data_IF_575487568315
#
_entry.id   IF_575487568315
#
_cell.length_a   1.000
_cell.length_b   1.000
_cell.length_c   1.000
_cell.angle_alpha   90.00
_cell.angle_beta   90.00
_cell.angle_gamma   90.00
#
_symmetry.space_group_name_H-M   'P 1'
#
loop_
_entity.id
_entity.type
_entity.pdbx_description
1 polymer ?
#
# COMPACT_ATOMS: atom_id res chain seq x y z
N UNK A 1 47.85 -27.34 -3.58
CA UNK A 1 46.18 -27.65 -2.84
C UNK A 1 46.29 -26.88 -1.60
N UNK A 2 47.39 -26.73 -0.88
CA UNK A 2 47.21 -25.92 0.22
C UNK A 2 47.78 -24.36 0.03
N UNK A 3 47.76 -23.56 -0.70
CA UNK A 3 48.07 -22.36 -0.74
C UNK A 3 47.35 -21.73 -0.45
N UNK A 4 47.49 -20.08 -0.24
CA UNK A 4 46.58 -18.92 0.09
C UNK A 4 45.55 -18.58 -1.33
N UNK A 5 44.41 -18.64 -0.57
CA UNK A 5 43.55 -17.29 -2.47
C UNK A 5 44.16 -16.29 -2.73
N UNK A 6 44.01 -16.15 -4.32
CA UNK A 6 44.84 -15.23 -4.58
C UNK A 6 43.97 -13.86 -4.89
N UNK A 7 44.38 -12.96 -5.11
CA UNK A 7 43.17 -11.64 -5.86
C UNK A 7 43.28 -12.06 -7.11
N UNK A 8 43.57 -12.49 -7.82
CA UNK A 8 43.42 -12.67 -8.94
C UNK A 8 42.45 -13.70 -9.21
N UNK A 9 41.81 -13.91 -8.04
CA UNK A 9 40.50 -15.31 -8.67
C UNK A 9 39.26 -13.98 -8.63
N UNK A 10 39.02 -13.42 -9.83
CA UNK A 10 38.32 -12.76 -10.30
C UNK A 10 36.75 -12.89 -10.32
N UNK A 11 36.67 -14.68 -10.62
CA UNK A 11 35.27 -15.20 -10.59
C UNK A 11 34.94 -15.35 -8.93
N UNK A 12 36.11 -15.07 -7.85
CA UNK A 12 35.86 -15.31 -6.05
C UNK A 12 35.13 -13.82 -6.29
N UNK A 13 36.28 -13.11 -6.70
CA UNK A 13 35.78 -11.26 -6.29
C UNK A 13 34.66 -10.90 -6.76
N UNK A 14 33.67 -11.41 -7.52
CA UNK A 14 33.00 -10.91 -8.55
C UNK A 14 31.42 -11.45 -7.38
N UNK A 15 31.57 -13.11 -7.06
CA UNK A 15 30.31 -13.03 -6.41
C UNK A 15 30.18 -12.76 -5.04
N UNK A 16 31.64 -12.50 -4.46
CA UNK A 16 31.35 -11.93 -2.83
C UNK A 16 30.84 -10.70 -3.17
N UNK A 17 31.56 -9.73 -4.47
CA UNK A 17 31.11 -8.43 -4.04
C UNK A 17 29.79 -7.79 -4.23
N UNK A 18 28.83 -8.61 -5.01
CA UNK A 18 27.47 -8.71 -5.53
C UNK A 18 27.14 -9.46 -4.01
N UNK A 19 27.36 -10.53 -3.67
CA UNK A 19 26.86 -10.77 -2.32
C UNK A 19 26.75 -10.18 -1.16
N UNK A 20 27.74 -9.06 -0.98
CA UNK A 20 28.09 -8.49 -0.22
C UNK A 20 27.51 -6.67 -0.07
N UNK A 21 26.24 -6.75 -1.38
CA UNK A 21 25.41 -5.86 -1.81
C UNK A 21 23.96 -6.33 -2.38
N UNK A 22 23.34 -7.25 -1.62
CA UNK A 22 22.56 -8.11 -1.92
C UNK A 22 21.15 -7.20 -0.75
N UNK A 23 21.48 -6.70 0.21
CA UNK A 23 20.71 -5.77 0.98
C UNK A 23 20.71 -4.33 0.28
N UNK A 24 19.47 -4.16 0.06
CA UNK A 24 18.75 -2.17 0.69
C UNK A 24 18.39 -2.45 1.58
N UNK A 25 18.25 -0.91 2.04
CA UNK A 25 17.32 -0.65 3.35
C UNK A 25 16.03 -1.09 3.36
N UNK A 26 15.37 -1.74 4.22
CA UNK A 26 13.84 -2.04 4.19
C UNK A 26 13.01 -0.61 4.27
N UNK A 27 11.68 -1.00 4.55
CA UNK A 27 10.84 -0.05 4.16
C UNK A 27 10.90 0.57 5.67
N UNK A 28 10.96 1.81 6.03
CA UNK A 28 10.92 2.35 7.58
C UNK A 28 10.15 2.15 8.36
N UNK A 29 8.62 1.82 7.92
CA UNK A 29 7.08 1.20 8.67
C UNK A 29 6.93 -0.04 7.60
N UNK A 30 5.73 -0.58 7.81
CA UNK A 30 5.93 -2.16 7.31
C UNK A 30 6.86 -2.94 6.58
N UNK A 31 7.80 -3.27 7.04
CA UNK A 31 9.32 -3.92 6.58
C UNK A 31 8.91 -5.46 6.20
N UNK A 32 8.43 -6.27 7.58
CA UNK A 32 7.62 -7.11 7.35
C UNK A 32 6.35 -7.37 6.37
N UNK A 33 6.59 -8.34 5.27
CA UNK A 33 5.54 -8.66 4.95
C UNK A 33 5.46 -9.84 3.30
N UNK A 34 3.82 -9.30 2.62
CA UNK A 34 4.13 -10.81 2.17
C UNK A 34 3.13 -9.97 0.73
N UNK A 35 3.67 -10.72 -0.40
CA UNK A 35 3.17 -10.06 -1.51
C UNK A 35 2.63 -11.47 -2.60
N UNK A 36 1.61 -10.89 -3.01
CA UNK A 36 0.83 -11.69 -4.28
C UNK A 36 -0.19 -10.66 -5.45
N UNK A 37 -0.53 -11.52 -6.18
CA UNK A 37 -0.59 -10.78 -7.85
C UNK A 37 -2.01 -11.38 -8.40
N UNK A 38 -2.93 -10.74 -8.86
CA UNK A 38 -4.18 -11.12 -9.50
C UNK A 38 -4.75 -9.89 -10.13
N UNK A 39 -6.30 -10.01 -10.11
CA UNK A 39 -6.83 -9.16 -10.81
C UNK A 39 -8.22 -8.53 -9.78
N UNK A 40 -8.55 -7.23 -10.13
CA UNK A 40 -9.68 -6.69 -10.50
C UNK A 40 -10.44 -7.08 -11.02
N UNK A 41 -12.18 -7.35 -10.77
CA UNK A 41 -13.06 -6.89 -11.83
C UNK A 41 -14.40 -6.23 -11.31
N UNK A 42 -14.24 -5.37 -12.42
CA UNK A 42 -16.15 -4.54 -11.93
C UNK A 42 -16.89 -5.65 -11.68
N UNK A 43 -18.09 -5.26 -11.05
CA UNK A 43 -19.64 -6.56 -10.94
C UNK A 43 -20.35 -5.24 -10.95
N UNK A 44 -20.31 -4.12 -10.74
CA UNK A 44 -21.24 -2.73 -10.13
C UNK A 44 -20.83 -1.21 -11.13
N UNK A 45 -21.67 -0.75 -11.98
CA UNK A 45 -21.58 0.22 -12.52
C UNK A 45 -21.63 1.65 -11.37
N UNK A 46 -20.28 2.10 -11.48
CA UNK A 46 -19.98 3.61 -10.38
C UNK A 46 -19.53 4.46 -11.24
N UNK A 47 -19.97 4.44 -12.90
CA UNK A 47 -19.67 6.09 -13.60
C UNK A 47 -20.06 7.11 -13.13
N UNK A 48 -21.46 6.93 -12.52
CA UNK A 48 -21.99 8.03 -12.01
C UNK A 48 -20.93 9.04 -11.11
N UNK A 49 -20.28 8.27 -10.13
CA UNK A 49 -19.49 9.19 -9.74
C UNK A 49 -17.75 8.97 -9.95
N UNK A 50 -17.37 8.26 -10.69
CA UNK A 50 -16.23 8.60 -10.93
C UNK A 50 -15.97 8.13 -12.86
N UNK A 51 -15.10 9.03 -13.48
CA UNK A 51 -14.48 8.96 -14.77
C UNK A 51 -13.26 7.48 -14.85
N UNK A 52 -12.36 7.28 -13.65
CA UNK A 52 -11.91 6.43 -13.56
C UNK A 52 -12.01 5.19 -14.29
N UNK A 53 -10.99 4.89 -15.41
CA UNK A 53 -11.12 4.06 -16.36
C UNK A 53 -11.33 2.57 -15.74
N UNK A 54 -10.34 2.47 -14.42
CA UNK A 54 -10.77 1.03 -14.00
C UNK A 54 -11.91 0.37 -13.41
N UNK A 55 -12.69 1.42 -13.56
CA UNK A 55 -13.89 0.91 -12.71
C UNK A 55 -14.91 1.26 -14.14
N UNK A 56 -14.34 1.18 -15.21
CA UNK A 56 -15.57 1.90 -16.59
C UNK A 56 -16.37 0.53 -16.96
N UNK A 57 -16.45 -0.25 -16.69
CA UNK A 57 -17.40 -1.40 -17.68
C UNK A 57 -17.60 -2.40 -16.98
N UNK A 58 -18.58 -3.12 -16.26
CA UNK A 58 -19.21 -4.45 -15.88
C UNK A 58 -18.29 -5.27 -16.01
N UNK A 59 -17.54 -6.41 -15.63
CA UNK A 59 -17.06 -7.86 -16.31
C UNK A 59 -15.32 -7.16 -16.61
N UNK A 60 -15.18 -5.95 -16.53
CA UNK A 60 -13.32 -5.78 -16.80
C UNK A 60 -12.85 -5.96 -15.82
N UNK A 61 -11.47 -6.23 -16.46
CA UNK A 61 -10.62 -6.72 -15.33
C UNK A 61 -9.10 -6.22 -15.63
N UNK A 62 -8.99 -5.69 -14.75
CA UNK A 62 -7.61 -4.97 -13.97
C UNK A 62 -6.44 -5.95 -13.57
N UNK A 63 -5.50 -5.70 -13.73
CA UNK A 63 -4.55 -6.93 -12.83
C UNK A 63 -3.95 -5.83 -12.31
N UNK A 64 -3.51 -6.87 -10.86
CA UNK A 64 -3.46 -6.31 -9.43
C UNK A 64 -2.29 -6.79 -8.85
N UNK A 65 -1.45 -5.71 -8.29
CA UNK A 65 -0.46 -6.66 -7.22
C UNK A 65 -0.77 -5.70 -5.95
N UNK A 66 -0.81 -7.05 -4.97
CA UNK A 66 -0.94 -6.92 -3.10
C UNK A 66 0.42 -6.70 -2.58
N UNK A 67 0.14 -5.82 -1.46
CA UNK A 67 1.26 -6.32 -0.58
C UNK A 67 0.30 -6.14 0.78
N UNK A 68 0.47 -7.18 1.19
CA UNK A 68 -0.13 -7.22 2.97
C UNK A 68 1.29 -6.94 3.58
N UNK A 69 1.22 -6.37 4.99
CA UNK A 69 2.32 -6.28 5.86
C UNK A 69 1.89 -5.90 7.40
N UNK A 70 2.86 -6.31 7.95
CA UNK A 70 3.04 -5.65 9.62
C UNK A 70 3.49 -4.34 9.69
N UNK A 71 2.95 -3.36 10.70
CA UNK A 71 3.45 -2.44 10.63
C UNK A 71 4.83 -1.69 11.14
N UNK A 72 5.12 -1.70 12.78
CA UNK A 72 6.54 -1.22 13.91
C UNK A 72 7.05 -2.23 13.79
N UNK A 73 7.24 -3.92 12.75
CA UNK A 73 8.78 -4.54 13.12
C UNK A 73 9.55 -4.32 12.16
N UNK A 74 10.09 -4.99 12.07
CA UNK A 74 11.52 -5.07 11.27
C UNK A 74 11.46 -6.53 9.94
N UNK A 75 12.02 -6.28 9.02
CA UNK A 75 11.73 -7.56 8.03
C UNK A 75 11.70 -8.75 9.02
N UNK A 76 12.62 -9.02 9.96
CA UNK A 76 12.28 -10.53 10.21
C UNK A 76 11.18 -10.45 11.48
N UNK A 77 10.55 -9.70 11.37
CA UNK A 77 9.41 -9.49 12.80
C UNK A 77 8.61 -10.81 12.64
N UNK A 78 7.68 -10.79 13.80
CA UNK A 78 6.68 -12.24 13.86
C UNK A 78 5.66 -11.67 13.26
N UNK A 79 4.97 -12.25 12.16
CA UNK A 79 3.30 -12.23 11.36
C UNK A 79 2.38 -11.85 12.76
N UNK A 80 2.40 -13.05 13.82
CA UNK A 80 1.47 -12.96 14.66
C UNK A 80 1.66 -11.58 15.50
N UNK A 81 2.66 -10.91 15.93
CA UNK A 81 2.07 -9.57 16.76
C UNK A 81 0.94 -8.96 16.53
N UNK A 82 0.43 -7.91 17.82
CA UNK A 82 -0.49 -7.22 17.45
C UNK A 82 -0.03 -5.85 16.85
N UNK A 83 -0.72 -5.43 15.93
CA UNK A 83 -0.25 -3.78 15.36
C UNK A 83 -1.46 -3.95 14.18
N UNK A 84 -1.83 -3.02 13.19
CA UNK A 84 -2.72 -3.16 12.15
C UNK A 84 -2.33 -3.51 11.39
N UNK A 85 -2.46 -3.90 10.40
CA UNK A 85 -1.91 -4.61 9.19
C UNK A 85 -1.78 -3.92 7.45
N UNK A 86 -0.93 -3.52 7.14
CA UNK A 86 -0.88 -2.55 5.86
C UNK A 86 -1.76 -3.50 4.56
N UNK A 87 -2.19 -3.47 3.61
CA UNK A 87 -3.18 -3.77 2.55
C UNK A 87 -2.94 -2.60 1.30
N UNK A 88 -1.97 -2.48 0.80
CA UNK A 88 -1.68 -2.01 -0.99
C UNK A 88 -2.36 -2.65 -1.57
N UNK A 89 -2.81 -2.05 -2.36
CA UNK A 89 -2.98 -2.35 -3.93
C UNK A 89 -2.54 -1.57 -4.85
N UNK A 90 -2.24 -2.10 -6.28
CA UNK A 90 -1.83 -1.06 -6.96
C UNK A 90 -2.48 -2.29 -8.34
N UNK A 91 -3.26 -1.10 -9.05
CA UNK A 91 -3.43 -1.48 -10.39
C UNK A 91 -3.50 -1.06 -11.54
N UNK A 92 -2.95 -1.70 -11.95
CA UNK A 92 -2.10 -1.55 -13.57
C UNK A 92 -3.12 -1.07 -14.59
N UNK A 93 -3.65 0.36 -14.59
CA UNK A 93 -4.92 0.73 -15.62
C UNK A 93 -4.19 1.00 -17.13
N UNK A 94 -5.16 1.46 -17.73
CA UNK A 94 -4.58 2.31 -19.06
C UNK A 94 -4.63 3.41 -18.92
N UNK A 95 -4.57 4.57 -17.48
CA UNK A 95 -4.68 5.78 -17.76
C UNK A 95 -3.09 5.51 -16.25
N UNK A 96 -2.45 4.50 -16.29
CA UNK A 96 -1.25 4.75 -15.35
C UNK A 96 -1.58 3.82 -14.65
N UNK A 97 -1.01 3.98 -13.25
CA UNK A 97 -0.65 3.25 -12.01
C UNK A 97 -1.78 3.96 -11.31
N UNK A 98 -2.42 2.96 -10.31
CA UNK A 98 -3.61 3.93 -9.58
C UNK A 98 -2.81 2.70 -7.97
N UNK A 99 -2.75 3.87 -6.87
CA UNK A 99 -2.44 3.07 -5.80
C UNK A 99 -3.07 3.22 -4.68
N UNK A 100 -4.00 2.36 -4.18
CA UNK A 100 -5.10 2.31 -3.06
C UNK A 100 -4.24 1.74 -1.92
N UNK A 101 -3.53 2.80 -0.66
CA UNK A 101 -2.37 1.95 0.44
C UNK A 101 -3.03 1.62 1.58
N UNK A 102 -3.55 1.01 1.40
CA UNK A 102 -4.78 1.05 2.70
C UNK A 102 -4.35 0.32 4.04
N UNK A 103 -5.23 -0.32 5.01
CA UNK A 103 -4.98 -0.97 6.30
C UNK A 103 -5.97 -2.04 6.71
N UNK A 104 -6.35 -3.10 7.22
CA UNK A 104 -7.45 -3.57 7.71
C UNK A 104 -7.63 -3.22 8.72
N UNK A 105 -8.37 -1.87 8.89
CA UNK A 105 -8.95 -0.68 9.96
C UNK A 105 -9.01 0.54 9.16
N UNK A 106 -10.27 0.86 9.07
CA UNK A 106 -11.04 2.29 8.70
C UNK A 106 -10.02 3.78 9.13
N UNK A 107 -9.89 3.16 10.33
CA UNK A 107 -9.01 4.52 11.03
C UNK A 107 -7.97 4.75 11.48
N UNK A 108 -7.42 5.87 11.32
CA UNK A 108 -5.78 5.91 12.09
C UNK A 108 -5.89 6.53 13.63
N UNK A 109 -4.52 6.25 14.42
CA UNK A 109 -4.12 6.76 15.89
C UNK A 109 -4.23 8.10 15.67
N UNK A 110 -3.79 9.08 14.49
CA UNK A 110 -3.14 10.09 14.67
C UNK A 110 -3.92 11.01 13.25
N UNK A 111 -4.35 12.32 13.25
CA UNK A 111 -4.93 12.88 11.88
C UNK A 111 -3.95 14.26 11.53
N UNK A 112 -2.73 14.40 11.60
CA UNK A 112 -1.99 15.33 11.30
C UNK A 112 -0.62 14.63 10.93
N UNK A 113 -0.13 14.72 10.03
CA UNK A 113 1.54 13.94 9.27
C UNK A 113 2.29 14.23 10.19
N UNK A 114 2.61 15.39 10.57
CA UNK A 114 3.24 16.44 11.62
C UNK A 114 4.09 15.04 12.34
N UNK A 115 2.95 14.51 12.98
CA UNK A 115 2.72 13.53 14.11
C UNK A 115 3.48 12.41 13.95
N UNK A 116 3.69 11.88 12.33
CA UNK A 116 3.59 10.47 11.97
C UNK A 116 5.20 9.86 12.54
N UNK A 117 6.64 11.07 11.97
CA UNK A 117 7.72 10.49 12.71
C UNK A 117 7.80 9.92 14.31
N UNK A 118 6.99 11.11 14.96
CA UNK A 118 6.95 11.04 16.45
C UNK A 118 6.26 9.71 16.80
N UNK A 119 4.48 9.58 16.99
CA UNK A 119 4.55 8.21 16.61
C UNK A 119 5.14 6.78 16.18
N UNK A 120 5.65 6.69 14.98
CA UNK A 120 6.34 5.49 14.72
C UNK A 120 7.75 5.11 15.36
N UNK A 121 7.79 6.70 16.15
CA UNK A 121 9.29 6.22 17.17
C UNK A 121 8.72 5.78 18.50
N UNK A 122 7.41 6.12 18.91
CA UNK A 122 7.02 5.70 20.36
C UNK A 122 6.76 3.82 19.48
N UNK A 123 6.72 3.87 18.42
CA UNK A 123 5.61 2.21 18.53
C UNK A 123 7.05 1.44 17.92
N UNK A 124 8.15 2.04 17.68
CA UNK A 124 9.66 1.09 17.27
C UNK A 124 9.93 1.12 18.55
N UNK A 125 11.57 0.75 18.85
CA UNK A 125 12.60 0.52 19.54
C UNK A 125 12.77 1.82 20.52
N UNK A 126 13.16 1.67 21.17
CA UNK A 126 13.45 2.44 22.75
C UNK A 126 15.11 2.81 21.70
N UNK A 127 15.24 4.06 21.69
CA UNK A 127 16.72 4.78 21.07
C UNK A 127 17.79 4.39 21.67
N UNK A 128 17.80 4.02 23.28
CA UNK A 128 18.74 3.58 23.73
C UNK A 128 19.09 2.47 24.26
N UNK A 129 18.01 1.28 24.16
CA UNK A 129 18.13 -0.19 24.50
C UNK A 129 17.57 -1.01 23.50
N UNK A 130 17.56 -0.39 22.55
CA UNK A 130 16.97 -1.03 20.93
C UNK A 130 15.87 -2.03 21.44
N UNK A 131 15.12 -2.06 22.68
CA UNK A 131 13.99 -2.94 22.85
C UNK A 131 12.49 -2.20 23.08
N UNK A 132 11.51 -3.05 22.40
CA UNK A 132 9.76 -1.93 22.64
C UNK A 132 10.05 -1.79 24.24
N UNK A 133 8.92 -0.49 24.02
CA UNK A 133 9.17 0.03 25.36
C UNK A 133 7.59 0.23 25.30
N UNK A 134 6.49 -0.18 26.43
CA UNK A 134 6.00 0.21 26.71
C UNK A 134 5.74 1.56 27.03
N UNK A 135 6.25 2.31 27.64
CA UNK A 135 5.93 3.58 28.49
C UNK A 135 5.99 5.03 27.34
N UNK A 136 7.06 4.35 26.45
CA UNK A 136 7.02 5.10 24.90
C UNK A 136 5.75 5.01 24.30
N UNK A 137 5.21 3.78 24.15
CA UNK A 137 3.85 3.54 23.36
C UNK A 137 2.45 4.14 23.94
N UNK A 138 2.66 4.44 25.85
CA UNK A 138 1.46 4.50 25.92
C UNK A 138 1.57 5.81 26.29
N UNK A 139 2.64 6.45 26.76
CA UNK A 139 3.15 8.31 26.84
C UNK A 139 2.64 9.16 26.05
N UNK A 140 2.89 8.05 24.32
CA UNK A 140 2.42 9.39 22.90
C UNK A 140 0.69 8.68 23.18
N UNK A 141 0.27 7.67 22.98
CA UNK A 141 -1.10 7.55 23.00
C UNK A 141 -2.43 7.89 23.85
N UNK A 142 -1.66 8.06 25.60
CA UNK A 142 -2.22 8.45 26.82
C UNK A 142 -2.71 10.11 26.09
N UNK A 143 -1.35 10.61 25.96
CA UNK A 143 -1.47 12.13 25.49
C UNK A 143 -1.84 12.74 24.17
N UNK A 144 -2.15 11.56 23.37
CA UNK A 144 -2.97 11.99 22.24
C UNK A 144 -4.27 11.27 21.88
N UNK A 145 -4.98 11.95 22.40
CA UNK A 145 -6.88 11.11 22.58
C UNK A 145 -7.39 11.23 21.49
N UNK A 146 -7.21 11.27 20.38
CA UNK A 146 -7.42 11.08 19.23
C UNK A 146 -7.15 10.20 18.62
N UNK A 147 -5.89 9.12 18.97
CA UNK A 147 -5.57 7.62 18.90
C UNK A 147 -7.17 7.05 19.51
N UNK A 148 -7.70 7.41 20.46
CA UNK A 148 -8.82 6.44 21.53
C UNK A 148 -9.58 5.51 20.63
N UNK A 149 -9.89 5.78 19.11
CA UNK A 149 -10.64 5.37 18.54
C UNK A 149 -9.70 3.81 17.50
N UNK A 150 -8.83 4.35 17.28
CA UNK A 150 -7.81 3.12 16.93
C UNK A 150 -7.37 1.92 17.58
N UNK A 151 -6.93 2.87 18.80
CA UNK A 151 -6.26 2.13 19.74
C UNK A 151 -7.48 0.89 20.07
N UNK A 152 -8.91 1.29 20.62
CA UNK A 152 -10.07 0.21 20.78
C UNK A 152 -10.10 -0.82 19.34
N UNK A 153 -9.77 -0.32 18.56
CA UNK A 153 -9.74 -1.31 17.58
C UNK A 153 -8.87 -2.53 17.42
N UNK A 154 -7.45 -1.77 17.37
CA UNK A 154 -6.01 -2.63 17.99
C UNK A 154 -6.24 -3.52 18.73
N UNK A 155 -6.42 -2.98 20.11
CA UNK A 155 -6.81 -4.11 21.31
C UNK A 155 -7.72 -5.03 21.43
N UNK A 156 -8.84 -5.11 20.24
CA UNK A 156 -9.56 -6.32 20.34
C UNK A 156 -9.15 -7.19 19.00
N UNK A 157 -9.64 -8.11 19.19
CA UNK A 157 -9.09 -9.31 18.76
C UNK A 157 -8.62 -8.71 17.10
N UNK A 158 -8.85 -8.18 15.90
CA UNK A 158 -8.73 -7.27 14.75
C UNK A 158 -7.44 -7.14 15.07
N UNK A 159 -7.13 -6.62 16.21
CA UNK A 159 -5.49 -6.45 16.25
C UNK A 159 -4.29 -7.56 15.71
N UNK A 160 -4.99 -8.59 15.64
CA UNK A 160 -4.28 -9.95 15.65
C UNK A 160 -5.01 -10.65 14.58
N UNK A 161 -4.89 -10.44 13.36
CA UNK A 161 -5.72 -11.00 11.98
C UNK A 161 -4.94 -12.52 12.06
N UNK A 162 -6.06 -13.70 11.70
CA UNK A 162 -5.45 -14.95 11.50
C UNK A 162 -5.00 -15.24 9.90
N UNK A 163 -3.83 -14.43 9.88
CA UNK A 163 -3.21 -14.35 8.59
C UNK A 163 -3.92 -13.10 7.70
N UNK A 164 -3.34 -13.17 6.00
CA UNK A 164 -3.73 -11.89 5.78
C UNK A 164 -5.06 -12.37 4.71
N UNK A 165 -5.43 -13.25 4.39
CA UNK A 165 -6.89 -13.81 4.10
C UNK A 165 -7.94 -13.40 4.62
N UNK A 166 -8.07 -13.31 6.07
CA UNK A 166 -9.39 -13.20 6.97
C UNK A 166 -9.36 -11.87 7.32
N UNK A 167 -8.69 -11.05 6.72
CA UNK A 167 -9.19 -9.54 7.17
C UNK A 167 -9.85 -8.77 5.87
N UNK A 168 -10.57 -7.85 6.74
CA UNK A 168 -11.30 -6.25 5.55
C UNK A 168 -9.68 -6.02 5.26
N UNK A 169 -9.91 -4.65 4.20
CA UNK A 169 -8.92 -3.85 4.22
C UNK A 169 -9.77 -2.31 3.80
N UNK A 170 -8.81 -1.33 3.80
CA UNK A 170 -9.85 -0.50 3.79
C UNK A 170 -8.53 0.38 3.26
N UNK A 171 -9.18 1.77 2.55
CA UNK A 171 -8.54 2.97 2.07
C UNK A 171 -8.06 4.05 3.54
N UNK A 172 -8.98 3.74 4.68
CA UNK A 172 -8.79 4.59 5.85
C UNK A 172 -9.22 5.84 5.44
N UNK A 173 -8.56 6.74 4.38
CA UNK A 173 -8.65 8.37 4.13
C UNK A 173 -9.86 8.34 3.31
N UNK A 174 -10.63 9.91 3.47
CA UNK A 174 -11.02 10.28 2.60
C UNK A 174 -10.97 10.36 0.85
N UNK A 175 -11.40 10.56 0.01
CA UNK A 175 -10.79 10.75 -1.21
C UNK A 175 -12.19 10.94 -1.59
N UNK A 176 -11.86 11.93 -2.94
CA UNK A 176 -12.80 12.67 -3.85
C UNK A 176 -12.65 11.74 -5.49
N UNK A 177 -14.02 11.52 -5.61
CA UNK A 177 -14.13 10.85 -7.66
C UNK A 177 -15.47 12.53 -7.44
N UNK A 178 -14.74 12.07 -9.40
CA UNK A 178 -14.87 12.81 -9.87
C UNK A 178 -15.70 12.24 -11.47
N UNK A 179 -16.71 12.79 -11.87
CA UNK A 179 -17.29 11.87 -12.97
C UNK A 179 -16.79 12.37 -14.11
N UNK A 180 -17.52 12.17 -15.62
CA UNK A 180 -18.06 12.55 -16.70
C UNK A 180 -18.04 14.25 -16.81
N UNK A 181 -18.83 14.53 -16.05
CA UNK A 181 -19.61 15.48 -16.27
C UNK A 181 -18.94 16.58 -15.28
N UNK A 182 -17.70 16.60 -14.84
CA UNK A 182 -16.72 16.86 -13.67
C UNK A 182 -17.56 17.09 -12.02
N UNK A 183 -18.71 16.82 -11.77
CA UNK A 183 -19.10 16.71 -10.41
C UNK A 183 -18.57 15.68 -9.59
N UNK A 184 -17.93 16.09 -8.55
CA UNK A 184 -17.87 14.85 -7.50
C UNK A 184 -17.92 14.45 -6.13
N UNK A 185 -18.12 13.76 -5.76
CA UNK A 185 -18.48 13.13 -4.30
C UNK A 185 -16.91 12.64 -3.68
N UNK A 186 -17.19 12.96 -2.70
CA UNK A 186 -16.13 12.21 -1.36
C UNK A 186 -16.46 10.59 -1.24
N UNK A 187 -15.51 9.84 -1.05
CA UNK A 187 -15.55 8.24 -1.20
C UNK A 187 -14.65 7.87 0.17
N UNK A 188 -15.06 6.42 0.66
CA UNK A 188 -14.58 5.76 1.16
C UNK A 188 -13.83 4.43 0.74
N UNK A 189 -12.79 3.77 0.70
CA UNK A 189 -12.55 2.65 -0.20
C UNK A 189 -12.39 1.06 1.14
N UNK A 190 -13.49 0.34 0.91
CA UNK A 190 -13.57 -1.06 1.87
C UNK A 190 -13.90 -2.20 1.09
N UNK A 191 -12.87 -2.97 1.25
CA UNK A 191 -13.26 -4.52 0.82
C UNK A 191 -13.32 -5.08 1.64
N UNK A 192 -13.74 -5.80 1.67
CA UNK A 192 -14.38 -7.36 2.70
C UNK A 192 -14.46 -8.43 2.03
N UNK A 193 -13.25 -9.54 3.39
CA UNK A 193 -12.76 -10.76 2.89
C UNK A 193 -13.77 -11.59 2.48
N UNK A 194 -14.03 -12.21 1.25
CA UNK A 194 -14.89 -13.41 1.38
C UNK A 194 -14.46 -14.45 1.81
N UNK A 195 -13.61 -14.77 2.70
CA UNK A 195 -13.41 -15.40 3.57
C UNK A 195 -13.84 -15.61 4.52
N UNK A 196 -14.47 -14.33 5.12
CA UNK A 196 -14.70 -14.06 6.51
C UNK A 196 -13.73 -13.83 7.67
N UNK A 197 -13.88 -12.76 8.56
CA UNK A 197 -12.83 -12.05 9.84
C UNK A 197 -12.27 -13.25 10.36
N UNK A 198 -11.42 -13.53 10.78
CA UNK A 198 -10.98 -14.48 11.60
C UNK A 198 -9.75 -13.87 12.23
N UNK A 199 -9.35 -13.94 13.75
CA UNK A 199 -8.58 -13.70 14.09
C UNK A 199 -8.11 -14.66 15.33
N UNK A 200 -6.43 -14.24 15.57
CA UNK A 200 -5.97 -14.88 16.73
C UNK A 200 -5.76 -14.69 18.16
N UNK A 201 -5.94 -15.81 19.19
CA UNK A 201 -6.25 -15.37 20.44
C UNK A 201 -4.51 -15.03 20.95
N UNK A 202 -4.37 -14.48 22.27
CA UNK A 202 -2.76 -13.98 22.24
C UNK A 202 -2.21 -14.84 22.57
N UNK A 203 -2.74 -16.08 23.55
CA UNK A 203 -1.66 -17.24 23.33
C UNK A 203 -1.31 -18.02 22.35
N UNK A 204 -2.12 -18.55 21.44
CA UNK A 204 -2.20 -18.78 20.04
C UNK A 204 -0.84 -17.69 18.94
N UNK A 205 -0.91 -16.64 19.22
CA UNK A 205 -0.31 -15.88 18.79
C UNK A 205 1.48 -15.73 19.25
N UNK A 206 1.21 -15.97 20.71
CA UNK A 206 2.43 -16.06 21.61
C UNK A 206 3.07 -17.29 20.89
N UNK A 207 2.48 -18.75 20.68
CA UNK A 207 2.90 -19.85 20.24
C UNK A 207 3.76 -19.55 18.74
N UNK A 208 2.89 -19.22 17.74
CA UNK A 208 3.08 -18.92 16.69
C UNK A 208 4.38 -18.23 16.24
N UNK A 209 4.10 -17.35 17.40
CA UNK A 209 5.35 -16.31 17.33
C UNK A 209 6.72 -17.01 17.25
N UNK A 210 7.21 -18.07 18.25
CA UNK A 210 7.90 -18.56 18.61
C UNK A 210 8.33 -20.05 17.35
N UNK A 211 7.54 -20.40 16.82
CA UNK A 211 7.09 -21.75 15.70
C UNK A 211 7.24 -21.37 14.70
N UNK A 212 6.42 -20.38 14.10
CA UNK A 212 6.10 -20.02 12.60
C UNK A 212 6.12 -18.75 12.36
N UNK A 213 7.40 -17.71 12.71
CA UNK A 213 7.26 -16.17 12.94
C UNK A 213 6.74 -15.63 11.14
N UNK A 214 6.55 -16.60 10.30
CA UNK A 214 6.50 -16.37 8.74
C UNK A 214 4.99 -16.94 8.41
N UNK A 215 3.49 -17.56 9.41
CA UNK A 215 2.72 -17.99 9.23
C UNK A 215 1.77 -17.64 8.47
N UNK A 216 1.92 -15.80 8.17
CA UNK A 216 1.08 -15.16 7.31
C UNK A 216 1.18 -15.25 6.41
N UNK A 217 2.62 -14.83 5.80
CA UNK A 217 3.11 -15.23 4.54
C UNK A 217 2.86 -16.15 4.25
N UNK A 218 3.20 -17.88 4.85
CA UNK A 218 3.45 -18.92 4.84
C UNK A 218 1.66 -19.56 3.99
N UNK A 219 1.06 -18.81 4.56
CA UNK A 219 -0.88 -19.02 4.66
C UNK A 219 -0.68 -18.33 3.32
N UNK A 220 -1.07 -17.26 2.81
CA UNK A 220 -1.40 -16.75 1.86
C UNK A 220 -0.54 -17.20 0.47
N UNK A 221 0.63 -17.50 0.77
CA UNK A 221 1.47 -18.71 -0.60
C UNK A 221 0.71 -19.71 -0.82
N UNK A 222 0.74 -20.42 0.18
CA UNK A 222 0.05 -21.69 0.45
C UNK A 222 -1.36 -22.14 -0.14
N UNK A 223 -1.73 -21.07 -0.01
CA UNK A 223 -3.83 -20.78 -0.34
C UNK A 223 -3.58 -20.79 -1.99
N UNK A 224 -2.88 -19.27 -2.50
CA UNK A 224 -2.57 -19.48 -3.75
C UNK A 224 -2.12 -20.90 -4.73
N UNK A 225 -0.79 -21.39 -4.30
CA UNK A 225 -0.01 -22.15 -4.65
C UNK A 225 -1.39 -23.68 -4.82
N UNK A 226 -2.17 -24.02 -4.11
CA UNK A 226 -3.17 -25.03 -3.93
C UNK A 226 -4.44 -24.54 -4.78
N UNK A 227 -4.66 -23.47 -5.39
CA UNK A 227 -5.44 -22.86 -6.11
C UNK A 227 -7.17 -22.13 -5.26
N UNK A 228 -6.46 -22.45 -3.90
CA UNK A 228 -7.44 -21.45 -2.76
C UNK A 228 -7.20 -19.81 -2.92
N UNK A 229 -7.85 -18.72 -3.81
CA UNK A 229 -7.34 -18.13 -4.24
C UNK A 229 -8.29 -17.29 -3.42
N UNK A 230 -7.15 -16.34 -1.89
CA UNK A 230 -8.48 -15.31 -1.26
C UNK A 230 -9.04 -14.55 -2.45
N UNK A 231 -9.93 -13.61 -2.03
CA UNK A 231 -10.77 -12.75 -2.52
C UNK A 231 -11.47 -11.72 -1.91
N UNK A 232 -11.52 -10.83 -1.92
CA UNK A 232 -12.71 -9.52 -1.45
C UNK A 232 -13.34 -8.78 -2.44
N UNK A 233 -14.29 -8.57 -1.82
CA UNK A 233 -15.78 -8.05 -2.50
C UNK A 233 -14.70 -6.20 -1.97
N UNK A 234 -15.12 -5.72 -3.09
CA UNK A 234 -14.93 -3.69 -2.96
C UNK A 234 -16.03 -3.02 -2.74
N UNK A 235 -15.99 -1.87 -2.19
CA UNK A 235 -17.09 -1.31 -1.75
C UNK A 235 -16.46 0.27 -1.72
N UNK A 236 -17.55 1.30 -1.97
CA UNK A 236 -17.18 2.27 -1.86
C UNK A 236 -18.82 2.56 -0.51
N UNK A 237 -18.06 4.22 0.06
CA UNK A 237 -19.13 4.81 0.62
C UNK A 237 -19.59 6.15 -0.11
N UNK A 238 -20.67 6.76 -0.44
CA UNK A 238 -20.26 8.11 -1.07
C UNK A 238 -20.89 8.81 -0.30
N UNK A 239 -20.37 10.25 0.16
CA UNK A 239 -20.70 11.27 0.67
C UNK A 239 -21.11 12.52 -0.42
N UNK A 240 -21.96 13.70 -0.26
CA UNK A 240 -22.01 14.35 -1.59
C UNK A 240 -21.45 15.78 -1.00
N UNK A 241 -20.94 16.79 -1.27
CA UNK A 241 -20.01 18.20 -0.87
C UNK A 241 -21.31 18.56 -0.13
N UNK A 242 -22.50 18.74 -0.24
CA UNK A 242 -23.34 19.10 0.66
C UNK A 242 -23.93 18.89 2.07
N UNK A 243 -23.67 17.04 2.36
CA UNK A 243 -23.68 16.23 3.10
C UNK A 243 -22.40 16.54 4.20
N UNK A 244 -20.80 16.99 3.47
CA UNK A 244 -19.77 16.78 3.95
C UNK A 244 -19.87 18.01 4.97
N UNK A 245 -20.36 18.92 4.15
CA UNK A 245 -20.25 20.53 4.89
C UNK A 245 -20.92 20.63 6.67
N UNK A 246 -22.21 19.87 6.43
CA UNK A 246 -22.91 19.59 7.36
C UNK A 246 -23.07 18.32 8.58
N UNK A 247 -21.92 17.83 8.36
CA UNK A 247 -21.92 16.22 8.64
C UNK A 247 -21.10 16.30 10.52
N UNK A 248 -21.59 16.01 11.39
CA UNK A 248 -21.50 15.98 12.82
C UNK A 248 -19.88 15.94 13.25
N UNK A 249 -18.74 15.34 12.41
CA UNK A 249 -17.80 15.31 12.44
C UNK A 249 -16.75 15.54 11.22
N UNK A 250 -15.83 16.30 11.23
CA UNK A 250 -14.75 16.37 9.86
C UNK A 250 -15.06 15.25 9.06
N UNK A 251 -15.72 14.94 8.25
CA UNK A 251 -15.39 13.53 7.21
C UNK A 251 -14.20 13.39 6.23
N UNK A 252 -13.22 13.81 6.77
CA UNK A 252 -11.66 14.78 6.21
C UNK A 252 -10.84 14.10 7.50
N UNK A 253 -11.44 14.07 8.88
CA UNK A 253 -10.52 12.94 9.75
C UNK A 253 -10.68 11.93 9.89
N UNK A 254 -9.02 11.34 9.74
CA UNK A 254 -8.71 9.54 9.32
C UNK A 254 -9.15 8.63 10.81
N UNK A 255 -9.23 9.99 12.04
CA UNK A 255 -9.94 8.87 12.81
C UNK A 255 -11.38 8.31 12.95
N UNK A 256 -11.90 9.01 12.10
CA UNK A 256 -13.52 8.75 12.15
C UNK A 256 -14.09 7.74 10.88
N UNK A 257 -14.78 6.96 10.96
CA UNK A 257 -15.46 6.28 10.05
C UNK A 257 -17.13 7.00 10.05
N UNK A 258 -17.41 6.30 8.53
CA UNK A 258 -18.69 7.07 8.05
C UNK A 258 -19.78 5.74 8.71
N UNK A 259 -20.83 5.90 9.21
CA UNK A 259 -21.72 4.93 9.40
C UNK A 259 -22.23 4.46 8.89
N UNK A 260 -22.47 2.96 8.15
CA UNK A 260 -22.77 2.59 7.56
C UNK A 260 -24.72 2.37 6.89
N UNK A 261 -24.84 2.62 8.16
CA UNK A 261 -26.41 3.35 8.34
C UNK A 261 -26.76 4.56 7.53
N UNK A 262 -25.54 5.51 7.78
CA UNK A 262 -26.03 6.83 7.58
C UNK A 262 -25.41 6.45 5.40
N UNK A 263 -24.02 6.12 5.24
CA UNK A 263 -23.84 5.93 4.06
C UNK A 263 -23.46 4.88 3.74
N UNK A 264 -24.56 3.71 2.99
CA UNK A 264 -24.23 2.37 2.67
C UNK A 264 -23.34 1.93 1.98
N UNK A 265 -22.83 0.94 2.27
CA UNK A 265 -21.83 0.74 0.95
C UNK A 265 -22.39 0.08 -0.25
N UNK A 266 -21.99 0.35 -1.55
CA UNK A 266 -22.00 0.23 -3.07
C UNK A 266 -20.86 -0.64 -3.28
N UNK A 267 -21.68 -1.45 -3.95
CA UNK A 267 -20.52 -2.42 -4.45
C UNK A 267 -20.11 -2.26 -5.22
N UNK A 268 -18.75 -2.59 -5.77
CA UNK A 268 -18.17 -2.02 -6.91
C UNK A 268 -17.89 -3.64 -8.01
N UNK A 269 -16.71 -4.23 -7.16
CA UNK A 269 -16.36 -5.15 -7.94
C UNK A 269 -15.38 -6.10 -6.74
N UNK A 270 -14.57 -6.83 -7.39
CA UNK A 270 -14.23 -7.98 -6.53
C UNK A 270 -12.52 -8.46 -6.99
N UNK A 271 -11.78 -8.47 -5.73
CA UNK A 271 -10.42 -8.25 -5.97
C UNK A 271 -10.07 -9.86 -5.56
N UNK A 272 -8.80 -10.21 -6.50
CA UNK A 272 -8.46 -11.71 -6.64
C UNK A 272 -6.94 -11.83 -6.59
N UNK A 273 -6.34 -12.73 -5.76
CA UNK A 273 -5.19 -12.95 -6.23
C UNK A 273 -5.21 -14.26 -5.98
N UNK A 274 -4.61 -14.67 -7.26
CA UNK A 274 -3.98 -15.68 -7.82
C UNK A 274 -2.83 -16.58 -8.61
N UNK A 275 -1.47 -15.40 -8.10
CA UNK A 275 -0.62 -15.73 -8.72
C UNK A 275 0.86 -15.17 -7.30
N UNK A 276 1.19 -16.31 -6.79
CA UNK A 276 2.71 -15.80 -6.13
C UNK A 276 3.48 -15.23 -6.92
N UNK A 277 4.42 -14.64 -6.15
CA UNK A 277 5.55 -13.89 -6.70
C UNK A 277 6.47 -15.24 -7.04
N UNK A 278 7.00 -14.64 -8.46
CA UNK A 278 8.27 -15.73 -8.61
C UNK A 278 9.94 -15.22 -7.86
N UNK A 279 9.75 -13.70 -7.63
CA UNK A 279 11.09 -13.76 -6.77
C UNK A 279 10.69 -12.57 -5.83
N UNK A 280 10.48 -13.20 -4.53
CA UNK A 280 10.10 -11.99 -3.46
C UNK A 280 11.18 -10.82 -3.83
N UNK A 281 12.48 -10.88 -3.44
CA UNK A 281 12.81 -9.51 -3.22
C UNK A 281 12.67 -8.82 -4.83
N UNK A 282 12.40 -9.26 -5.96
CA UNK A 282 12.10 -8.38 -6.95
C UNK A 282 10.94 -7.59 -7.24
N UNK A 283 10.16 -8.52 -6.54
CA UNK A 283 8.20 -8.59 -6.73
C UNK A 283 7.69 -8.12 -5.25
N UNK A 284 7.85 -7.96 -4.05
CA UNK A 284 7.33 -7.54 -3.07
C UNK A 284 8.45 -7.27 -2.34
N UNK A 285 10.19 -7.33 -1.90
CA UNK A 285 10.42 -6.21 -1.13
C UNK A 285 10.70 -4.72 -2.05
N UNK A 286 10.92 -5.10 -3.30
CA UNK A 286 11.14 -3.95 -4.55
C UNK A 286 9.77 -3.33 -4.93
N UNK A 287 8.32 -3.81 -4.60
CA UNK A 287 7.13 -3.57 -5.00
C UNK A 287 6.76 -1.68 -4.01
N UNK A 288 6.75 -0.83 -4.88
CA UNK A 288 6.67 0.59 -4.54
C UNK A 288 5.39 1.19 -4.70
N UNK A 289 4.09 1.51 -3.62
CA UNK A 289 3.13 2.16 -3.53
C UNK A 289 3.21 3.38 -3.09
N UNK A 290 2.49 4.14 -3.64
CA UNK A 290 1.90 5.73 -3.35
C UNK A 290 0.62 6.00 -3.63
N UNK A 291 0.40 6.85 -2.34
CA UNK A 291 -1.51 6.90 -2.55
C UNK A 291 -1.02 8.51 -3.79
N UNK A 292 -0.38 9.34 -3.71
CA UNK A 292 0.18 10.32 -4.96
C UNK A 292 -0.30 9.46 -6.64
N UNK A 293 0.16 8.12 -6.45
CA UNK A 293 -0.23 7.50 -7.90
C UNK A 293 -1.79 7.30 -8.12
N UNK A 294 -2.30 8.54 -8.92
CA UNK A 294 -3.91 8.66 -9.29
C UNK A 294 -4.15 8.86 -10.14
N UNK A 295 -5.55 8.28 -10.87
CA UNK A 295 -5.94 8.14 -12.22
C UNK A 295 -7.08 8.83 -12.45
N UNK A 296 -7.15 9.65 -14.07
CA UNK A 296 -8.14 11.00 -13.74
C UNK A 296 -9.48 10.19 -13.28
N UNK A 297 -10.42 11.32 -12.39
CA UNK A 297 -11.60 10.68 -12.02
C UNK A 297 -11.31 10.16 -10.20
N UNK A 298 -9.71 9.82 -9.94
CA UNK A 298 -9.67 9.75 -8.64
C UNK A 298 -8.83 11.01 -7.94
N UNK A 299 -9.09 11.55 -6.60
CA UNK A 299 -8.25 12.33 -6.22
C UNK A 299 -8.12 12.40 -4.80
N UNK A 300 -6.90 13.51 -4.16
CA UNK A 300 -7.31 13.00 -2.86
C UNK A 300 -8.33 14.01 -1.86
N UNK A 301 -8.72 13.85 -0.89
CA UNK A 301 -9.02 14.96 0.15
C UNK A 301 -8.64 15.63 0.56
N UNK A 302 -9.33 17.07 1.46
CA UNK A 302 -8.40 17.27 2.46
C UNK A 302 -8.07 16.99 3.28
N UNK A 303 -7.91 15.66 3.76
CA UNK A 303 -7.57 14.81 5.02
C UNK A 303 -6.04 14.86 5.16
N UNK A 304 -5.39 16.01 6.36
CA UNK A 304 -4.13 16.25 6.29
C UNK A 304 -2.92 15.26 6.62
N UNK A 305 -3.54 14.26 7.11
CA UNK A 305 -3.04 12.78 7.20
C UNK A 305 -2.64 12.28 5.34
N UNK A 306 -3.85 11.81 4.71
CA UNK A 306 -3.42 12.26 3.21
C UNK A 306 -2.59 12.96 2.60
N UNK A 307 -2.41 13.83 2.95
CA UNK A 307 -1.58 15.50 2.10
C UNK A 307 -0.41 14.88 2.61
N UNK A 308 0.35 14.46 3.71
CA UNK A 308 1.36 14.08 4.11
C UNK A 308 2.10 13.18 3.17
N UNK A 309 1.12 11.83 3.32
CA UNK A 309 1.28 10.67 2.41
C UNK A 309 1.46 10.65 1.16
N UNK A 310 0.58 11.97 0.53
CA UNK A 310 1.15 12.39 -1.07
C UNK A 310 2.79 12.31 -1.63
N UNK A 311 3.30 12.86 -0.24
CA UNK A 311 5.05 13.35 -0.78
C UNK A 311 5.53 12.00 0.03
N UNK A 312 5.53 11.32 1.18
CA UNK A 312 6.00 10.87 1.64
C UNK A 312 6.68 9.48 0.84
N UNK A 313 6.02 8.88 0.40
CA UNK A 313 6.07 7.19 -0.11
C UNK A 313 7.09 7.83 -1.24
N UNK A 314 6.75 8.58 -1.99
CA UNK A 314 7.82 8.81 -3.49
C UNK A 314 8.46 9.35 -2.80
N UNK A 315 9.02 9.69 -2.00
CA UNK A 315 10.20 9.90 -1.20
C UNK A 315 10.93 9.44 -0.65
N UNK A 316 10.35 8.44 0.23
CA UNK A 316 11.56 7.39 0.68
C UNK A 316 11.45 6.51 -0.36
N UNK A 317 10.87 6.40 -1.32
CA UNK A 317 11.19 5.07 -2.21
C UNK A 317 12.52 5.65 -3.19
N UNK A 318 12.79 6.74 -3.63
CA UNK A 318 13.77 7.16 -3.73
C UNK A 318 15.52 6.76 -3.00
N UNK A 319 15.41 7.04 -1.69
CA UNK A 319 15.69 6.39 -1.03
C UNK A 319 16.47 5.01 -0.98
N UNK A 320 15.09 4.27 -0.70
CA UNK A 320 15.16 3.07 -0.30
C UNK A 320 15.99 2.36 -2.01
N UNK A 321 14.96 2.51 -3.36
CA UNK A 321 15.17 1.71 -4.14
C UNK A 321 15.80 2.30 -5.46
N UNK A 322 16.38 3.77 -5.00
CA UNK A 322 17.07 4.40 -6.48
C UNK A 322 16.29 5.41 -6.91
N UNK A 323 16.30 6.39 -7.68
CA UNK A 323 15.86 7.59 -8.27
C UNK A 323 14.82 7.05 -9.80
N UNK A 324 15.56 6.01 -10.48
CA UNK A 324 14.76 5.32 -11.22
C UNK A 324 13.63 4.19 -10.91
N UNK A 325 13.34 3.95 -9.44
CA UNK A 325 12.57 2.71 -8.91
C UNK A 325 11.08 2.34 -9.81
N UNK A 326 10.72 3.10 -10.58
CA UNK A 326 9.52 3.45 -11.21
C UNK A 326 9.85 2.56 -12.86
N UNK A 327 10.76 2.30 -12.96
CA UNK A 327 12.00 1.77 -14.16
C UNK A 327 11.69 0.00 -13.51
N UNK A 328 11.52 -0.79 -12.22
CA UNK A 328 11.59 -1.55 -11.88
C UNK A 328 10.63 -2.51 -12.48
N UNK A 329 10.19 -3.71 -12.96
CA UNK A 329 9.17 -4.66 -13.39
C UNK A 329 7.69 -4.58 -13.07
N UNK A 330 8.04 -4.38 -11.60
CA UNK A 330 6.77 -4.88 -10.47
C UNK A 330 5.90 -3.23 -10.27
N UNK A 331 7.08 -2.25 -10.77
CA UNK A 331 6.77 -0.78 -10.31
C UNK A 331 6.09 0.17 -11.64
N UNK A 332 6.73 -0.43 -12.69
CA UNK A 332 6.59 -0.14 -13.72
C UNK A 332 5.06 0.07 -14.17
N UNK A 333 4.38 1.20 -15.15
CA UNK A 333 3.23 0.94 -15.48
C UNK A 333 2.95 0.41 -16.70
N UNK A 334 2.86 -0.93 -17.07
CA UNK A 334 3.43 -1.32 -18.04
C UNK A 334 1.96 -1.34 -19.49
N UNK A 335 0.94 -0.74 -18.72
CA UNK A 335 -0.07 -1.12 -19.78
C UNK A 335 -0.30 0.33 -20.39
N UNK A 336 0.40 1.48 -19.95
CA UNK A 336 0.84 2.43 -20.29
C UNK A 336 2.22 2.95 -20.99
N UNK A 337 2.64 3.42 -22.15
CA UNK A 337 3.96 4.19 -22.64
C UNK A 337 4.09 5.33 -21.66
N UNK A 338 5.04 5.52 -20.49
CA UNK A 338 5.82 6.80 -20.39
C UNK A 338 6.41 7.59 -21.21
N UNK A 339 6.00 8.79 -21.62
CA UNK A 339 6.60 9.92 -22.41
C UNK A 339 6.92 10.77 -21.63
N UNK A 340 7.69 11.13 -21.21
CA UNK A 340 7.79 12.87 -20.45
C UNK A 340 9.47 13.08 -20.82
N UNK A 341 10.10 13.97 -19.57
CA UNK A 341 11.03 14.56 -20.18
C UNK A 341 12.15 14.65 -19.03
N UNK A 342 12.12 13.88 -18.47
CA UNK A 342 13.23 12.69 -17.03
C UNK A 342 14.16 12.55 -17.96
N UNK A 343 15.26 12.35 -17.44
CA UNK A 343 16.75 11.42 -17.87
C UNK A 343 17.26 11.12 -16.81
N UNK A 344 18.29 10.54 -17.17
CA UNK A 344 19.96 9.67 -16.24
C UNK A 344 19.12 9.34 -15.26
N UNK A 345 19.92 8.95 -13.89
CA UNK A 345 19.67 9.15 -12.72
C UNK A 345 20.35 7.57 -12.73
N UNK A 346 20.91 7.71 -11.31
CA UNK A 346 21.13 6.39 -10.63
C UNK A 346 19.92 4.73 -11.89
N UNK A 347 21.28 3.78 -12.29
CA UNK A 347 20.73 2.34 -12.62
C UNK A 347 19.73 2.44 -13.36
N UNK A 348 19.82 3.70 -14.55
CA UNK A 348 18.98 3.47 -15.70
C UNK A 348 18.90 2.58 -16.48
N UNK A 349 17.97 1.47 -16.58
CA UNK A 349 17.63 0.60 -17.55
C UNK A 349 16.95 1.57 -18.82
N UNK A 350 16.22 1.82 -18.56
CA UNK A 350 15.43 2.26 -19.77
C UNK A 350 15.50 4.23 -20.45
N UNK A 351 16.49 4.57 -21.19
CA UNK A 351 16.58 5.59 -21.63
C UNK A 351 15.01 6.70 -22.65
N UNK A 352 14.85 7.19 -22.93
CA UNK A 352 14.03 7.97 -24.15
C UNK A 352 14.80 8.39 -25.38
N UNK A 353 14.58 7.45 -26.86
CA UNK A 353 15.72 7.43 -27.37
C UNK A 353 15.55 8.37 -28.63
N UNK A 354 14.17 9.35 -28.79
CA UNK A 354 13.77 10.25 -30.01
C UNK A 354 14.24 12.03 -29.34
N UNK A 355 14.36 12.12 -30.66
CA UNK A 355 14.72 13.52 -31.06
C UNK A 355 13.77 14.40 -30.19
N UNK A 356 14.06 14.99 -29.26
CA UNK A 356 12.67 15.75 -28.57
C UNK A 356 13.29 17.08 -28.25
N UNK A 357 12.62 18.32 -28.86
CA UNK A 357 12.69 19.38 -28.70
C UNK A 357 12.05 19.93 -27.13
N UNK A 358 13.58 20.76 -26.25
CA UNK A 358 12.20 20.88 -25.01
C UNK A 358 11.82 21.88 -25.18
N UNK A 359 10.36 21.61 -25.19
CA UNK A 359 9.11 22.35 -24.32
C UNK A 359 9.06 23.71 -25.79
N UNK A 360 9.62 23.94 -25.97
CA UNK A 360 9.33 25.61 -27.02
C UNK A 360 9.54 24.04 -28.26
N UNK A 361 8.43 23.75 -28.59
CA UNK A 361 8.52 23.18 -30.37
C UNK A 361 7.40 24.53 -30.83
N UNK A 362 8.36 25.45 -31.41
CA UNK A 362 7.77 25.90 -32.03
C UNK A 362 7.04 25.53 -33.10
N UNK A 363 6.12 24.41 -33.58
CA UNK A 363 5.46 23.87 -34.40
C UNK A 363 4.43 24.48 -34.65
N UNK A 364 4.34 26.01 -34.90
CA UNK A 364 3.13 25.99 -35.96
C UNK A 364 3.41 25.62 -37.14
N UNK A 365 2.57 24.58 -37.33
CA UNK A 365 1.75 24.02 -39.22
C UNK A 365 1.28 23.10 -38.64
N UNK A 366 -0.41 23.91 -39.74
CA UNK A 366 -1.55 23.41 -40.00
C UNK A 366 -2.62 22.85 -39.03
N UNK A 367 -3.67 23.09 -38.82
CA UNK A 367 -4.67 22.60 -38.58
C UNK A 367 -5.67 23.40 -39.48
N UNK A 368 -5.85 23.13 -40.79
CA UNK A 368 -7.20 23.74 -41.56
C UNK A 368 -7.83 22.30 -41.23
#
# INVERSE_FOLDING_TARGET
PRGPILLQDTVYIDEISHFDRERIPERVVHAKGAGAFGFFEVTHDITQYTRAKVFSEVGKRTPIAVRFSFVSGESGSADSSRDPRGFAIKFYTEEGNWDLVGNNTPVFFIRDPILFPVFIHSQKRNPVTHLKDADMFWDFLSLRPESTHQVSILFSDRGIPFGYRFMNGYGSDTFKLVNAENEAVYCKFIYKSDQGIRNLSPEASRELAGTDPDYATRDLYNAIARGDFPSWTFYIQVMTFEQARTWRFNPFDVTKVWPQKEFPLIEVGKLVLNRNPTNYFAEVEQIAFTVSNLVPGIEPSPDKMLQGRLFSYADTQKYRLGTNYLQLPVNCPYRVRPRNYQRDGEMTIYSQSENFFYIISNKKNSLT
#
